data_IF_320658807156
#
_entry.id   IF_320658807156
#
_cell.length_a   1.000
_cell.length_b   1.000
_cell.length_c   1.000
_cell.angle_alpha   90.00
_cell.angle_beta   90.00
_cell.angle_gamma   90.00
#
_symmetry.space_group_name_H-M   'P 1'
#
loop_
_entity.id
_entity.type
_entity.pdbx_description
1 polymer ?
#
# COMPACT_ATOMS: atom_id res chain seq x y z
N UNK A 1 13.58 -1.41 19.90
CA UNK A 1 13.09 -0.63 19.26
C UNK A 1 12.10 -0.13 20.41
N UNK A 2 11.37 0.77 21.38
CA UNK A 2 10.95 0.93 22.25
C UNK A 2 9.39 1.49 21.86
N UNK A 3 8.60 0.48 22.22
CA UNK A 3 7.24 0.18 21.51
C UNK A 3 6.84 1.47 22.45
N UNK A 4 6.20 2.63 21.64
CA UNK A 4 5.59 4.05 22.06
C UNK A 4 4.11 3.88 22.19
N UNK A 5 3.38 4.41 23.71
CA UNK A 5 1.90 4.39 24.17
C UNK A 5 1.14 3.91 22.61
N UNK A 6 1.19 4.80 22.17
CA UNK A 6 0.84 5.03 20.52
C UNK A 6 0.51 3.66 19.61
N UNK A 7 1.70 3.04 20.16
CA UNK A 7 1.72 1.55 19.12
C UNK A 7 0.90 0.79 19.36
N UNK A 8 0.64 0.69 21.10
CA UNK A 8 -0.14 0.14 21.88
C UNK A 8 -2.09 -0.14 21.26
N UNK A 9 -2.40 1.03 20.80
CA UNK A 9 -3.72 1.70 20.10
C UNK A 9 -3.47 1.60 18.55
N UNK A 10 -2.76 0.78 18.10
CA UNK A 10 -2.62 1.10 16.28
C UNK A 10 -3.91 0.04 15.83
N UNK A 11 -4.02 0.54 14.77
CA UNK A 11 -5.25 -0.62 14.54
C UNK A 11 -4.62 -2.01 14.02
N UNK A 12 -5.15 -3.14 14.05
CA UNK A 12 -4.73 -4.57 14.15
C UNK A 12 -4.80 -4.67 12.89
N UNK A 13 -5.91 -4.49 11.69
CA UNK A 13 -6.11 -4.65 10.82
C UNK A 13 -4.97 -3.58 9.15
N UNK A 14 -3.82 -3.81 9.05
CA UNK A 14 -2.71 -3.30 8.19
C UNK A 14 -3.18 -3.58 6.77
N UNK A 15 -3.44 -3.19 5.73
CA UNK A 15 -3.75 -3.06 4.13
C UNK A 15 -2.26 -3.67 3.63
N UNK A 16 -1.68 -3.81 4.27
CA UNK A 16 0.19 -4.54 3.78
C UNK A 16 0.18 -6.11 3.84
N UNK A 17 -0.41 -6.74 5.38
CA UNK A 17 -0.95 -8.04 5.28
C UNK A 17 -1.94 -8.77 4.53
N UNK A 18 -2.74 -7.91 4.13
CA UNK A 18 -3.30 -8.51 3.56
C UNK A 18 -3.82 -8.25 1.68
N UNK A 19 -2.31 -7.70 1.41
CA UNK A 19 -1.91 -6.96 -0.51
C UNK A 19 -0.64 -7.71 -0.46
N UNK A 20 0.33 -8.08 0.77
CA UNK A 20 1.30 -9.00 0.63
C UNK A 20 0.92 -10.47 0.64
N UNK A 21 0.87 -11.27 -0.54
CA UNK A 21 0.86 -12.84 -0.19
C UNK A 21 1.70 -13.05 1.23
N UNK A 22 2.88 -13.18 0.65
CA UNK A 22 3.75 -14.46 1.42
C UNK A 22 4.30 -13.51 3.24
N UNK A 23 3.89 -14.20 3.94
CA UNK A 23 4.51 -14.38 4.97
C UNK A 23 6.13 -14.27 5.25
N UNK A 24 6.55 -13.47 6.53
CA UNK A 24 8.14 -13.83 6.60
C UNK A 24 8.75 -15.32 6.70
N UNK A 25 8.11 -16.23 6.76
CA UNK A 25 8.08 -17.80 6.98
C UNK A 25 8.32 -17.83 5.65
N UNK A 26 7.31 -18.02 4.96
CA UNK A 26 7.38 -17.60 2.95
C UNK A 26 8.70 -17.71 2.57
N UNK A 27 8.99 -15.94 2.43
CA UNK A 27 10.19 -15.06 2.35
C UNK A 27 11.64 -15.32 2.54
N UNK A 28 11.39 -16.05 3.64
CA UNK A 28 12.68 -16.55 4.03
C UNK A 28 13.19 -18.00 3.21
N UNK A 29 12.31 -18.62 3.39
CA UNK A 29 12.36 -20.06 2.17
C UNK A 29 12.59 -19.71 1.10
N UNK A 30 11.79 -18.97 0.51
CA UNK A 30 12.14 -18.01 -1.27
C UNK A 30 13.68 -17.80 -1.18
N UNK A 31 14.03 -16.64 0.00
CA UNK A 31 15.18 -16.12 -0.20
C UNK A 31 16.51 -17.00 0.16
N UNK A 32 15.93 -18.57 0.70
CA UNK A 32 17.26 -19.68 1.32
C UNK A 32 17.22 -20.24 -0.51
N UNK A 33 15.93 -20.34 -1.45
CA UNK A 33 16.24 -21.02 -2.68
C UNK A 33 16.86 -20.10 -4.08
N UNK A 34 16.72 -18.86 -3.25
CA UNK A 34 17.34 -18.03 -4.47
C UNK A 34 19.32 -17.79 -4.10
N UNK A 35 19.39 -18.13 -2.61
CA UNK A 35 20.57 -17.93 -1.81
C UNK A 35 20.81 -16.47 -1.53
N UNK A 36 20.04 -15.54 -0.86
CA UNK A 36 19.96 -14.39 -0.45
C UNK A 36 19.71 -14.03 0.94
N UNK A 37 20.72 -13.45 1.76
CA UNK A 37 20.01 -13.66 3.17
C UNK A 37 19.03 -12.99 3.46
N UNK A 38 18.87 -11.63 2.86
CA UNK A 38 17.52 -10.51 3.14
C UNK A 38 16.96 -10.65 1.83
N UNK A 39 15.98 -9.60 1.87
CA UNK A 39 15.35 -8.72 0.57
C UNK A 39 16.21 -8.09 0.61
N UNK A 40 17.11 -6.92 1.55
CA UNK A 40 17.66 -5.55 0.74
C UNK A 40 19.25 -6.62 0.23
N UNK A 41 19.90 -7.47 0.54
CA UNK A 41 20.28 -8.43 -0.46
C UNK A 41 20.19 -8.65 -1.67
N UNK A 42 19.04 -9.36 -1.45
CA UNK A 42 17.85 -9.93 -3.05
C UNK A 42 17.85 -8.19 -3.95
N UNK A 43 18.07 -7.25 -3.08
CA UNK A 43 17.55 -5.79 -4.18
C UNK A 43 18.92 -5.44 -4.78
N UNK A 44 20.07 -5.51 -3.72
CA UNK A 44 21.31 -4.90 -3.96
C UNK A 44 21.90 -5.30 -4.85
N UNK A 45 21.96 -6.75 -5.12
CA UNK A 45 22.05 -7.70 -6.59
C UNK A 45 21.33 -7.44 -7.68
N UNK A 46 19.96 -6.74 -7.85
CA UNK A 46 19.04 -6.67 -8.86
C UNK A 46 19.20 -5.62 -9.69
N UNK A 47 19.32 -4.19 -8.35
CA UNK A 47 18.85 -3.03 -8.79
C UNK A 47 20.27 -2.67 -9.09
N UNK A 48 20.65 -2.10 -10.37
CA UNK A 48 22.20 -0.85 -10.08
C UNK A 48 21.83 0.46 -9.08
N UNK A 49 22.84 0.50 -7.86
CA UNK A 49 22.85 1.76 -7.31
C UNK A 49 22.34 3.27 -7.72
N UNK A 50 23.14 2.95 -9.02
CA UNK A 50 22.98 4.35 -9.25
C UNK A 50 21.72 4.95 -9.83
N UNK A 51 20.81 3.69 -9.82
CA UNK A 51 19.19 4.29 -10.40
C UNK A 51 18.32 4.34 -9.08
N UNK A 52 18.76 4.07 -7.98
CA UNK A 52 17.99 3.51 -6.98
C UNK A 52 18.07 4.56 -5.67
N UNK A 53 16.72 4.85 -5.69
CA UNK A 53 16.49 6.09 -4.60
C UNK A 53 17.24 5.89 -3.44
N UNK A 54 17.91 7.17 -2.92
CA UNK A 54 18.92 6.90 -2.21
C UNK A 54 18.48 7.95 -0.33
N UNK A 55 16.88 7.44 -0.66
CA UNK A 55 15.80 8.50 0.66
C UNK A 55 14.50 7.78 0.37
N UNK A 56 13.72 7.19 1.27
CA UNK A 56 12.67 7.20 1.60
C UNK A 56 11.74 7.52 0.53
N UNK A 57 10.26 7.24 -0.06
CA UNK A 57 9.57 8.07 -0.31
C UNK A 57 8.92 8.94 0.18
N UNK A 58 8.62 10.53 -0.05
CA UNK A 58 8.06 10.76 0.96
C UNK A 58 6.35 11.45 0.47
N UNK A 59 6.09 9.90 1.05
CA UNK A 59 4.37 10.14 1.69
C UNK A 59 4.22 10.54 2.77
N UNK A 60 2.62 10.67 3.25
CA UNK A 60 2.07 10.48 4.22
C UNK A 60 1.84 9.45 4.79
N UNK A 61 1.84 9.78 5.99
CA UNK A 61 1.37 8.20 6.71
C UNK A 61 0.63 7.25 6.48
N UNK A 62 1.20 6.05 7.07
CA UNK A 62 0.39 4.94 6.35
C UNK A 62 -1.41 5.16 7.48
N UNK A 63 -2.39 4.67 6.41
CA UNK A 63 -3.82 4.54 7.14
C UNK A 63 -3.83 3.63 6.96
N UNK A 64 -5.08 3.04 8.00
CA UNK A 64 -6.18 1.25 8.24
C UNK A 64 -6.58 1.70 6.86
N UNK A 65 -7.75 0.62 6.17
CA UNK A 65 -8.33 0.44 5.05
C UNK A 65 -9.51 1.45 5.50
N UNK A 66 -9.94 0.76 7.04
CA UNK A 66 -11.49 1.49 7.21
C UNK A 66 -11.05 2.60 7.40
N UNK A 67 -10.25 3.90 7.55
CA UNK A 67 -9.68 4.91 7.71
C UNK A 67 -9.42 5.38 6.43
N UNK A 68 -9.27 4.64 5.53
CA UNK A 68 -9.08 5.55 4.13
C UNK A 68 -10.34 5.13 3.12
N UNK A 69 -11.34 4.30 3.72
CA UNK A 69 -12.48 4.40 2.91
C UNK A 69 -13.26 5.14 3.35
N UNK A 70 -13.50 5.90 4.92
CA UNK A 70 -14.02 6.56 5.57
C UNK A 70 -13.59 8.10 4.87
N UNK A 71 -12.63 8.28 4.79
CA UNK A 71 -11.93 9.40 3.94
C UNK A 71 -12.17 9.33 2.11
N UNK A 72 -12.84 9.07 1.91
CA UNK A 72 -12.67 8.38 0.12
C UNK A 72 -13.98 8.70 0.28
N UNK A 73 -15.06 8.09 1.02
CA UNK A 73 -16.43 8.60 1.22
C UNK A 73 -16.53 10.27 1.34
N UNK A 74 -15.60 10.54 2.16
CA UNK A 74 -16.13 11.99 2.22
C UNK A 74 -15.81 12.58 1.57
N UNK A 75 -14.70 12.55 0.68
CA UNK A 75 -13.88 13.14 -0.92
C UNK A 75 -15.03 12.78 -1.81
N UNK A 76 -15.81 11.40 -2.19
CA UNK A 76 -16.71 11.28 -3.11
C UNK A 76 -17.91 12.04 -2.95
N UNK A 77 -18.50 11.97 -1.36
CA UNK A 77 -19.77 13.10 -1.33
C UNK A 77 -19.70 14.26 -1.83
N UNK A 78 -18.50 15.18 -2.14
CA UNK A 78 -18.13 16.41 -2.49
C UNK A 78 -19.09 16.12 -4.49
N UNK A 79 -18.88 15.31 -5.02
CA UNK A 79 -19.56 15.24 -6.03
C UNK A 79 -20.79 15.02 -6.02
N UNK A 80 -21.20 16.45 -7.64
CA UNK A 80 -22.28 16.29 -7.69
C UNK A 80 -22.94 14.92 -9.32
N UNK A 81 -24.17 14.21 -8.60
CA UNK A 81 -24.30 13.23 -9.26
C UNK A 81 -25.45 14.05 -10.33
N UNK A 82 -25.33 13.93 -11.53
CA UNK A 82 -26.46 14.77 -12.20
C UNK A 82 -27.10 13.08 -13.13
N UNK A 83 -28.24 14.14 -13.58
CA UNK A 83 -29.20 13.48 -15.16
C UNK A 83 -28.22 13.66 -16.14
N UNK A 84 -27.21 13.11 -16.44
CA UNK A 84 -25.90 13.58 -17.13
C UNK A 84 -26.80 13.50 -19.05
N UNK A 85 -27.22 14.29 -19.63
CA UNK A 85 -27.55 13.58 -21.17
C UNK A 85 -26.94 14.41 -22.26
N UNK A 86 -25.67 14.79 -22.23
CA UNK A 86 -24.59 14.85 -22.43
C UNK A 86 -24.21 14.46 -23.99
N UNK A 87 -24.37 12.84 -23.74
CA UNK A 87 -24.08 11.80 -24.70
C UNK A 87 -22.57 11.78 -25.26
N UNK A 88 -22.19 12.21 -26.47
CA UNK A 88 -20.83 11.85 -27.48
C UNK A 88 -20.14 10.83 -26.48
N UNK A 89 -21.12 9.40 -26.89
CA UNK A 89 -20.61 8.19 -26.25
C UNK A 89 -20.52 7.70 -25.15
N UNK A 90 -20.78 8.44 -23.91
CA UNK A 90 -21.39 7.92 -22.92
C UNK A 90 -22.85 7.94 -22.25
N UNK A 91 -23.81 7.22 -22.73
CA UNK A 91 -25.14 6.85 -21.76
C UNK A 91 -25.63 6.09 -20.43
N UNK A 92 -26.19 6.61 -19.72
CA UNK A 92 -26.53 6.16 -18.21
C UNK A 92 -27.53 5.04 -19.12
N UNK A 93 -26.98 3.90 -17.95
CA UNK A 93 -27.74 2.26 -18.23
C UNK A 93 -28.09 1.89 -16.75
N UNK A 94 -29.16 1.20 -16.47
CA UNK A 94 -29.63 0.43 -15.20
C UNK A 94 -29.06 -1.06 -15.30
#
# INVERSE_FOLDING_TARGET
MTKTNKDLLRHTDTFVRRHIGPDEGEVRTMLGALGHDSLDALIDATVPASIRLERPLALGPERSEYELLAELRQLASRNRVFRSMIGMGYHDCI
#
